data_IF_292831953396
#
_entry.id   IF_292831953396
#
_cell.length_a   1.000
_cell.length_b   1.000
_cell.length_c   1.000
_cell.angle_alpha   90.00
_cell.angle_beta   90.00
_cell.angle_gamma   90.00
#
_symmetry.space_group_name_H-M   'P 1'
#
loop_
_entity.id
_entity.type
_entity.pdbx_description
1 polymer ?
#
# COMPACT_ATOMS: atom_id res chain seq x y z
N UNK A 1 -53.14 -20.80 0.98
CA UNK A 1 -52.10 -20.54 -0.28
C UNK A 1 -52.15 -19.18 -0.33
N UNK A 2 -50.83 -18.56 -0.70
CA UNK A 2 -49.96 -19.11 -1.41
C UNK A 2 -48.55 -18.30 -0.27
N UNK A 3 -47.39 -19.38 -0.35
CA UNK A 3 -46.03 -19.15 0.15
C UNK A 3 -45.25 -18.76 -0.69
N UNK A 4 -44.32 -17.71 -1.37
CA UNK A 4 -43.95 -17.93 -2.50
C UNK A 4 -42.04 -17.50 -1.82
N UNK A 5 -42.07 -18.87 -1.21
CA UNK A 5 -40.40 -18.80 -0.88
C UNK A 5 -39.37 -18.48 -2.04
N UNK A 6 -39.24 -17.23 -2.16
CA UNK A 6 -38.02 -16.92 -3.38
C UNK A 6 -36.83 -17.29 -2.55
N UNK A 7 -36.37 -18.18 -3.45
CA UNK A 7 -34.50 -18.94 -3.75
C UNK A 7 -33.71 -17.59 -4.20
N UNK A 8 -33.50 -17.31 -2.76
CA UNK A 8 -32.11 -16.30 -2.66
C UNK A 8 -31.54 -16.75 -3.91
N UNK A 9 -31.05 -15.85 -5.35
CA UNK A 9 -29.78 -15.93 -6.50
C UNK A 9 -28.82 -15.74 -5.71
N UNK A 10 -27.65 -17.25 -5.75
CA UNK A 10 -26.50 -17.62 -5.66
C UNK A 10 -25.58 -15.66 -5.81
N UNK A 11 -24.99 -15.56 -4.77
CA UNK A 11 -24.00 -14.15 -4.86
C UNK A 11 -22.98 -14.52 -5.77
N UNK A 12 -23.08 -14.25 -7.61
CA UNK A 12 -21.74 -14.34 -7.91
C UNK A 12 -20.76 -13.30 -7.59
N UNK A 13 -19.88 -13.59 -6.45
CA UNK A 13 -19.31 -13.05 -5.76
C UNK A 13 -17.45 -12.94 -6.30
N UNK A 14 -17.35 -13.90 -7.23
CA UNK A 14 -15.72 -13.88 -8.02
C UNK A 14 -16.20 -13.95 -9.68
N UNK A 15 -15.45 -13.31 -9.95
CA UNK A 15 -15.45 -12.79 -11.76
C UNK A 15 -14.76 -14.39 -12.32
N UNK A 16 -13.61 -14.31 -11.43
CA UNK A 16 -12.89 -15.73 -12.54
C UNK A 16 -12.79 -16.71 -11.04
N UNK A 17 -13.89 -17.86 -11.44
CA UNK A 17 -13.57 -19.15 -10.49
C UNK A 17 -12.23 -19.60 -10.22
N UNK A 18 -12.11 -19.88 -11.77
CA UNK A 18 -10.61 -20.88 -11.99
C UNK A 18 -9.32 -20.21 -11.36
N UNK A 19 -9.08 -18.98 -11.44
CA UNK A 19 -8.29 -18.36 -10.88
C UNK A 19 -8.09 -18.88 -9.39
N UNK A 20 -7.62 -19.94 -8.62
CA UNK A 20 -7.31 -19.94 -7.28
C UNK A 20 -5.75 -19.40 -7.17
N UNK A 21 -5.03 -18.96 -6.41
CA UNK A 21 -3.85 -18.13 -6.24
C UNK A 21 -3.62 -19.75 -5.13
N UNK A 22 -2.43 -20.18 -5.12
CA UNK A 22 -1.79 -21.40 -4.08
C UNK A 22 -1.55 -20.36 -2.69
N UNK A 23 -1.80 -20.68 -1.57
CA UNK A 23 -2.18 -20.93 -0.07
C UNK A 23 -0.61 -19.87 -0.09
N UNK A 24 0.21 -20.79 -0.32
CA UNK A 24 1.79 -21.06 -0.24
C UNK A 24 2.47 -19.70 -1.06
N UNK A 25 2.17 -19.31 -2.38
CA UNK A 25 2.03 -18.52 -3.16
C UNK A 25 1.55 -16.76 -2.48
N UNK A 26 0.19 -17.14 -2.01
CA UNK A 26 0.01 -16.30 -1.39
C UNK A 26 0.73 -15.83 0.41
N UNK A 27 1.31 -16.79 1.00
CA UNK A 27 1.62 -16.59 2.06
C UNK A 27 3.20 -15.51 1.92
N UNK A 28 3.86 -16.35 0.81
CA UNK A 28 5.56 -15.74 0.59
C UNK A 28 5.42 -14.24 0.07
N UNK A 29 4.23 -14.22 -1.08
CA UNK A 29 3.92 -12.21 -0.94
C UNK A 29 3.73 -11.90 0.04
N UNK A 30 2.36 -11.96 0.64
CA UNK A 30 2.43 -11.37 2.05
C UNK A 30 3.83 -11.47 3.27
N UNK A 31 4.71 -12.19 3.21
CA UNK A 31 5.71 -12.44 3.94
C UNK A 31 6.64 -11.33 3.55
N UNK A 32 7.32 -10.88 1.73
CA UNK A 32 8.07 -10.39 1.30
C UNK A 32 7.61 -8.65 1.19
N UNK A 33 5.95 -8.68 1.42
CA UNK A 33 5.39 -7.29 1.33
C UNK A 33 6.09 -6.96 2.86
N UNK A 34 5.58 -8.01 3.67
CA UNK A 34 5.94 -7.13 5.19
C UNK A 34 7.12 -6.86 5.49
N UNK A 35 8.18 -7.50 4.89
CA UNK A 35 9.57 -7.33 5.36
C UNK A 35 10.23 -6.23 4.70
N UNK A 36 9.25 -6.05 3.37
CA UNK A 36 9.63 -4.81 2.57
C UNK A 36 9.12 -3.24 3.54
N UNK A 37 7.88 -3.31 4.19
CA UNK A 37 6.91 -2.52 4.84
C UNK A 37 7.88 -2.33 5.88
N UNK A 38 8.32 -3.17 6.40
CA UNK A 38 9.19 -2.85 7.93
C UNK A 38 10.72 -2.54 7.48
N UNK A 39 11.45 -2.58 6.79
CA UNK A 39 12.47 -2.06 6.09
C UNK A 39 12.54 -0.61 6.12
N UNK A 40 11.20 0.31 4.88
CA UNK A 40 10.77 1.39 5.05
C UNK A 40 10.58 1.82 6.11
N UNK A 41 9.40 1.07 7.18
CA UNK A 41 9.22 1.70 8.26
C UNK A 41 10.85 1.88 9.06
N UNK A 42 11.55 1.40 9.35
CA UNK A 42 12.53 1.85 10.10
C UNK A 42 12.94 3.09 9.49
N UNK A 43 13.65 3.44 7.73
CA UNK A 43 14.08 4.54 7.62
C UNK A 43 13.02 5.84 8.03
N UNK A 44 11.12 5.79 7.86
CA UNK A 44 10.62 6.20 7.77
C UNK A 44 10.38 7.15 9.60
N UNK A 45 10.65 6.16 10.59
CA UNK A 45 10.76 6.60 11.59
C UNK A 45 11.97 7.29 12.08
N UNK A 46 13.47 6.92 11.28
CA UNK A 46 14.06 8.16 11.73
C UNK A 46 13.84 9.33 11.07
N UNK A 47 13.49 9.27 10.30
CA UNK A 47 13.35 10.78 8.93
C UNK A 47 11.97 11.83 9.61
N UNK A 48 10.99 11.18 9.95
CA UNK A 48 9.86 11.58 10.31
C UNK A 48 10.13 12.76 11.98
N UNK A 49 10.50 12.71 12.17
CA UNK A 49 10.63 14.22 13.45
C UNK A 49 11.10 15.29 12.71
N UNK A 50 11.70 15.30 11.62
CA UNK A 50 12.56 16.46 10.95
C UNK A 50 11.53 16.90 9.50
N UNK A 51 11.04 15.64 9.17
CA UNK A 51 9.93 16.15 7.87
C UNK A 51 8.48 16.80 8.23
N UNK A 52 8.22 15.98 9.44
CA UNK A 52 6.84 16.68 10.17
C UNK A 52 6.42 17.71 10.27
N UNK A 53 7.25 18.31 10.88
CA UNK A 53 7.26 19.96 11.36
C UNK A 53 6.92 20.57 9.88
N UNK A 54 7.25 20.17 8.67
CA UNK A 54 7.83 21.40 8.12
C UNK A 54 6.19 20.80 6.77
N UNK A 55 6.22 19.57 6.82
CA UNK A 55 5.15 18.31 5.77
C UNK A 55 4.21 17.69 6.58
N UNK A 56 3.71 18.11 7.07
CA UNK A 56 2.55 17.34 8.58
C UNK A 56 1.68 17.32 7.07
N UNK A 57 1.05 16.09 7.48
CA UNK A 57 0.02 15.49 6.76
C UNK A 57 0.13 15.21 4.98
N UNK A 58 1.54 15.08 4.81
CA UNK A 58 1.65 15.22 3.34
C UNK A 58 2.16 13.39 3.09
N UNK A 59 1.83 12.78 1.94
CA UNK A 59 2.48 11.64 1.69
C UNK A 59 3.66 11.69 1.34
N UNK A 60 4.31 10.88 1.90
CA UNK A 60 5.71 10.20 1.36
C UNK A 60 6.05 8.64 0.76
N UNK A 61 6.75 8.73 -0.05
CA UNK A 61 7.12 7.66 -0.77
C UNK A 61 8.92 7.10 -0.52
N UNK A 62 8.62 6.14 0.40
CA UNK A 62 10.20 5.65 0.81
C UNK A 62 10.83 4.27 -0.15
N UNK A 63 11.83 4.60 -0.82
CA UNK A 63 12.94 3.15 -1.22
C UNK A 63 13.73 2.58 -0.39
N UNK A 64 13.77 1.21 0.47
CA UNK A 64 14.18 0.46 1.60
C UNK A 64 15.44 0.08 1.37
N UNK A 65 16.01 0.20 0.39
CA UNK A 65 17.65 0.27 -0.10
C UNK A 65 18.48 1.06 -0.13
N UNK A 66 17.91 2.35 -0.87
CA UNK A 66 18.91 3.88 -0.57
C UNK A 66 18.47 4.31 0.34
N UNK A 67 17.01 4.41 0.98
CA UNK A 67 17.08 5.54 1.81
C UNK A 67 16.18 6.82 1.17
N UNK A 68 16.51 6.87 -0.24
CA UNK A 68 15.68 8.16 -1.34
C UNK A 68 14.18 7.96 -0.89
N UNK A 69 13.62 9.23 -0.37
CA UNK A 69 12.23 9.65 -0.70
C UNK A 69 11.82 10.53 -1.75
N UNK A 70 10.50 10.21 -1.49
CA UNK A 70 9.64 11.63 -2.54
C UNK A 70 8.30 11.43 -1.59
N UNK A 71 8.51 13.11 -1.25
CA UNK A 71 7.44 14.20 -0.62
C UNK A 71 6.39 14.57 -1.87
N UNK A 72 5.19 14.49 -1.37
CA UNK A 72 4.20 15.68 -2.07
C UNK A 72 2.45 15.91 -0.99
N UNK A 73 2.56 17.16 -1.03
CA UNK A 73 1.11 17.15 -0.36
C UNK A 73 -0.53 16.13 -0.95
N UNK A 74 -0.47 15.64 -2.22
CA UNK A 74 -1.73 14.54 -2.49
C UNK A 74 -0.70 13.69 -3.38
N UNK A 75 -1.52 12.45 -3.03
CA UNK A 75 -0.58 10.81 -3.58
C UNK A 75 -0.70 10.80 -4.79
N UNK A 76 -1.93 11.58 -5.45
CA UNK A 76 -1.84 11.21 -7.23
C UNK A 76 -0.53 11.92 -7.68
N UNK A 77 0.31 13.08 -6.65
CA UNK A 77 1.25 13.68 -7.80
C UNK A 77 2.55 13.16 -7.25
N UNK A 78 2.54 12.63 -5.87
CA UNK A 78 3.33 11.86 -5.93
C UNK A 78 3.50 10.58 -6.23
N UNK A 79 2.25 10.03 -7.38
CA UNK A 79 2.36 8.44 -7.65
C UNK A 79 2.85 8.78 -9.25
N UNK A 80 2.83 10.21 -9.69
CA UNK A 80 3.12 10.27 -10.76
C UNK A 80 4.55 10.33 -10.46
N UNK A 81 5.17 11.07 -9.90
CA UNK A 81 6.29 11.53 -9.41
C UNK A 81 7.40 10.11 -9.00
N UNK A 82 6.57 9.19 -8.48
CA UNK A 82 7.24 7.79 -8.50
C UNK A 82 7.12 6.66 -10.14
N UNK A 83 6.09 7.47 -10.87
CA UNK A 83 6.40 6.81 -12.48
C UNK A 83 7.31 7.02 -13.01
N UNK A 84 7.46 9.00 -12.70
CA UNK A 84 8.43 9.27 -13.35
C UNK A 84 10.02 8.97 -13.11
N UNK A 85 9.96 8.91 -11.70
CA UNK A 85 11.58 8.02 -11.35
C UNK A 85 11.86 6.96 -11.67
N UNK A 86 10.74 5.78 -11.36
CA UNK A 86 11.03 4.47 -11.42
C UNK A 86 10.40 4.01 -12.27
N UNK A 87 9.58 4.58 -13.25
CA UNK A 87 8.53 3.57 -14.15
C UNK A 87 9.76 2.56 -14.73
N UNK A 88 10.56 2.68 -15.05
CA UNK A 88 11.31 1.62 -15.75
C UNK A 88 12.45 0.77 -15.15
N UNK A 89 11.99 0.62 -13.71
CA UNK A 89 12.56 -0.23 -13.20
C UNK A 89 11.97 -0.71 -11.99
N UNK A 90 12.55 -1.82 -11.52
CA UNK A 90 11.40 -3.14 -10.50
C UNK A 90 12.20 -2.52 -8.86
N UNK A 91 11.97 -1.32 -9.05
CA UNK A 91 11.86 -0.95 -7.14
C UNK A 91 10.53 -0.67 -6.75
N UNK A 92 10.48 -1.42 -5.12
CA UNK A 92 9.41 -1.29 -4.40
C UNK A 92 9.11 -0.79 -3.42
N UNK A 93 8.79 0.38 -3.61
CA UNK A 93 8.24 1.54 -2.64
C UNK A 93 7.03 1.20 -1.63
N UNK A 94 7.33 1.83 -0.32
CA UNK A 94 6.38 2.14 0.16
C UNK A 94 5.71 3.14 0.91
N UNK A 95 4.80 3.96 1.06
CA UNK A 95 3.94 5.27 1.28
C UNK A 95 3.26 5.11 2.39
N UNK A 96 4.13 6.12 3.21
CA UNK A 96 3.06 6.69 4.44
C UNK A 96 2.73 7.93 4.23
N UNK A 97 1.63 8.30 5.41
CA UNK A 97 1.77 9.59 5.50
C UNK A 97 2.74 10.38 7.01
N UNK A 98 3.10 11.63 6.77
CA UNK A 98 4.00 12.29 7.27
C UNK A 98 3.25 12.60 8.88
N UNK A 99 2.17 11.50 9.54
CA UNK A 99 2.15 12.12 10.91
C UNK A 99 2.26 11.87 11.63
N UNK A 100 1.80 11.41 13.29
CA UNK A 100 2.67 10.97 14.25
C UNK A 100 3.06 9.12 14.36
N UNK A 101 1.76 8.43 12.98
CA UNK A 101 1.38 7.22 13.02
C UNK A 101 1.96 6.57 12.04
N UNK A 102 2.19 7.78 10.56
CA UNK A 102 3.02 6.90 9.48
C UNK A 102 1.45 6.12 8.36
N UNK A 103 0.31 6.06 9.28
CA UNK A 103 -0.76 5.90 8.50
C UNK A 103 -1.35 6.19 7.53
N UNK A 104 -1.69 6.06 6.29
CA UNK A 104 -2.53 5.95 5.10
C UNK A 104 -4.21 6.39 5.32
N UNK A 105 -4.59 5.51 6.38
CA UNK A 105 -6.03 5.30 6.60
C UNK A 105 -6.18 4.11 7.48
N UNK A 106 -7.61 3.89 7.84
CA UNK A 106 -8.04 3.00 8.86
C UNK A 106 -7.90 1.72 7.78
N UNK A 107 -7.41 0.35 8.59
CA UNK A 107 -8.30 -0.48 7.66
C UNK A 107 -9.69 -1.26 8.38
#
# INVERSE_FOLDING_TARGET
MTQISEKQKPRRGRIFPERTIDYEKLASRKAERTKLGRRCQEIFERIRPELIEKHYNWFIAIEPDTGEYLIDPKFITLTKKIQEQYGNTDVMLTTFRLNETGTCGRI
#
